data_IF_093768789542
#
_entry.id   IF_093768789542
#
_cell.length_a   1.000
_cell.length_b   1.000
_cell.length_c   1.000
_cell.angle_alpha   90.00
_cell.angle_beta   90.00
_cell.angle_gamma   90.00
#
_symmetry.space_group_name_H-M   'P 1'
#
loop_
_entity.id
_entity.type
_entity.pdbx_description
1 polymer ?
#
# COMPACT_ATOMS: atom_id res chain seq x y z
N UNK A 1 -33.32 16.45 -16.47
CA UNK A 1 -33.16 14.43 -15.72
C UNK A 1 -31.74 14.52 -16.01
N UNK A 2 -30.48 14.88 -15.39
CA UNK A 2 -29.58 14.14 -15.69
C UNK A 2 -28.42 13.95 -14.35
N UNK A 3 -28.98 14.43 -13.10
CA UNK A 3 -28.28 14.03 -12.05
C UNK A 3 -28.40 12.62 -11.58
N UNK A 4 -28.73 11.46 -12.08
CA UNK A 4 -29.29 10.22 -12.10
C UNK A 4 -28.46 9.58 -12.19
N UNK A 5 -27.89 9.34 -13.43
CA UNK A 5 -26.99 8.99 -14.50
C UNK A 5 -25.24 9.13 -13.43
N UNK A 6 -24.88 9.93 -13.45
CA UNK A 6 -23.63 10.40 -12.57
C UNK A 6 -23.24 9.57 -11.61
N UNK A 7 -24.15 9.37 -10.28
CA UNK A 7 -23.86 8.59 -8.98
C UNK A 7 -23.74 7.42 -9.45
N UNK A 8 -24.65 6.54 -10.46
CA UNK A 8 -24.17 5.23 -10.56
C UNK A 8 -22.88 5.15 -11.36
N UNK A 9 -22.16 5.86 -12.11
CA UNK A 9 -21.00 5.54 -12.62
C UNK A 9 -20.12 5.82 -11.40
N UNK A 10 -19.83 6.86 -10.77
CA UNK A 10 -18.77 7.27 -9.81
C UNK A 10 -18.90 5.90 -8.52
N UNK A 11 -20.14 5.72 -8.53
CA UNK A 11 -20.06 4.34 -7.30
C UNK A 11 -19.44 2.70 -7.97
N UNK A 12 -19.57 2.61 -9.47
CA UNK A 12 -18.43 1.81 -10.20
C UNK A 12 -17.39 1.91 -10.41
N UNK A 13 -16.61 3.51 -10.48
CA UNK A 13 -15.42 3.41 -10.48
C UNK A 13 -14.66 3.33 -8.38
N UNK A 14 -15.48 4.12 -8.03
CA UNK A 14 -14.59 3.58 -6.77
C UNK A 14 -15.08 2.02 -6.67
N UNK A 15 -15.82 1.09 -6.93
CA UNK A 15 -15.68 -0.58 -7.00
C UNK A 15 -14.89 -0.85 -7.54
N UNK A 16 -14.47 -0.07 -8.80
CA UNK A 16 -13.12 -0.91 -9.38
C UNK A 16 -11.85 -0.45 -9.07
N UNK A 17 -11.63 0.86 -8.19
CA UNK A 17 -10.26 1.29 -7.68
C UNK A 17 -10.66 0.59 -6.89
N UNK A 18 -11.63 0.13 -5.80
CA UNK A 18 -11.53 -0.97 -4.74
C UNK A 18 -10.66 -2.32 -4.81
N UNK A 19 -11.54 -2.68 -5.88
CA UNK A 19 -11.16 -3.91 -6.51
C UNK A 19 -9.56 -4.40 -6.88
N UNK A 20 -8.73 -3.73 -7.81
CA UNK A 20 -7.60 -3.02 -7.88
C UNK A 20 -6.58 -3.06 -7.03
N UNK A 21 -7.20 -2.26 -5.83
CA UNK A 21 -6.52 -2.27 -4.26
C UNK A 21 -6.03 -4.03 -3.98
N UNK A 22 -7.41 -4.25 -3.97
CA UNK A 22 -7.18 -6.03 -3.44
C UNK A 22 -6.75 -6.90 -4.07
N UNK A 23 -6.70 -7.02 -5.66
CA UNK A 23 -5.92 -7.26 -6.27
C UNK A 23 -4.18 -7.37 -6.30
N UNK A 24 -4.02 -6.06 -5.94
CA UNK A 24 -2.53 -5.18 -5.54
C UNK A 24 -1.93 -5.92 -4.01
N UNK A 25 -2.59 -6.25 -3.02
CA UNK A 25 -2.28 -6.48 -2.07
C UNK A 25 -2.29 -7.91 -1.92
N UNK A 26 -3.01 -8.96 -2.54
CA UNK A 26 -3.11 -10.67 -3.08
C UNK A 26 -1.32 -10.77 -3.69
N UNK A 27 -1.47 -9.39 -4.59
CA UNK A 27 0.13 -9.90 -5.79
C UNK A 27 1.19 -9.59 -4.34
N UNK A 28 0.97 -8.53 -3.76
CA UNK A 28 2.29 -8.30 -2.98
C UNK A 28 2.43 -9.79 -1.63
N UNK A 29 1.59 -10.50 -1.14
CA UNK A 29 1.04 -11.13 -0.17
C UNK A 29 1.81 -12.55 -1.25
N UNK A 30 1.19 -12.65 -2.00
CA UNK A 30 2.21 -14.28 -2.93
C UNK A 30 3.54 -13.69 -3.38
N UNK A 31 4.11 -12.73 -3.94
CA UNK A 31 4.97 -12.27 -4.11
C UNK A 31 6.06 -12.69 -2.86
N UNK A 32 5.33 -11.95 -1.42
CA UNK A 32 6.19 -12.28 -0.31
C UNK A 32 6.25 -13.84 0.31
N UNK A 33 5.30 -14.49 -0.02
CA UNK A 33 5.27 -16.22 0.08
C UNK A 33 6.28 -16.93 -0.58
N UNK A 34 6.25 -16.58 -1.83
CA UNK A 34 7.11 -17.39 -2.68
C UNK A 34 8.68 -16.97 -2.04
N UNK A 35 8.94 -15.65 -1.99
CA UNK A 35 10.00 -15.19 -1.32
C UNK A 35 10.66 -15.52 -0.23
N UNK A 36 9.62 -16.14 1.04
CA UNK A 36 9.80 -16.85 2.03
C UNK A 36 9.80 -18.35 1.68
N UNK A 37 9.38 -18.73 0.58
CA UNK A 37 9.35 -20.37 0.37
C UNK A 37 10.59 -20.63 -0.58
N UNK A 38 11.40 -19.63 -1.22
CA UNK A 38 12.75 -19.57 -1.81
C UNK A 38 13.73 -19.45 -1.14
N UNK A 39 13.49 -19.25 0.35
CA UNK A 39 14.65 -19.40 1.59
C UNK A 39 15.25 -17.89 1.69
N UNK A 40 14.40 -16.77 1.17
CA UNK A 40 14.47 -15.54 1.34
C UNK A 40 14.16 -14.95 2.36
N UNK A 41 15.00 -13.98 3.22
CA UNK A 41 14.37 -13.85 4.75
C UNK A 41 13.52 -12.82 4.63
N UNK A 42 12.61 -12.41 5.92
CA UNK A 42 11.54 -11.35 5.74
C UNK A 42 12.31 -9.90 5.74
N UNK A 43 12.92 -10.25 6.31
CA UNK A 43 14.06 -8.56 6.64
C UNK A 43 14.31 -7.97 4.82
N UNK A 44 15.31 -8.91 4.41
CA UNK A 44 15.50 -8.81 3.13
C UNK A 44 14.38 -8.08 1.95
N UNK A 45 13.36 -8.96 1.82
CA UNK A 45 11.78 -8.68 1.34
C UNK A 45 11.52 -7.33 1.22
N UNK A 46 11.34 -7.28 2.53
CA UNK A 46 10.99 -5.61 3.59
C UNK A 46 11.70 -4.50 2.69
N UNK A 47 13.09 -4.68 2.93
CA UNK A 47 13.44 -3.53 2.44
C UNK A 47 13.88 -3.67 1.09
N UNK A 48 14.19 -4.52 0.00
CA UNK A 48 13.52 -4.64 -1.58
C UNK A 48 12.01 -4.08 -1.91
N UNK A 49 11.03 -4.52 -1.11
CA UNK A 49 9.73 -3.74 -1.40
C UNK A 49 9.77 -2.38 -0.97
N UNK A 50 10.11 -2.01 0.37
CA UNK A 50 10.20 -0.35 0.80
C UNK A 50 11.05 0.01 -0.36
N UNK A 51 12.38 -0.15 -1.36
CA UNK A 51 13.04 0.31 -1.74
C UNK A 51 12.28 0.90 -2.98
N UNK A 52 11.86 -0.13 -3.65
CA UNK A 52 11.38 -0.74 -4.79
C UNK A 52 9.68 0.67 -5.00
N UNK A 53 9.03 0.76 -3.89
CA UNK A 53 7.95 1.63 -3.46
C UNK A 53 8.40 3.01 -3.48
N UNK A 54 9.19 3.13 -2.96
CA UNK A 54 9.92 4.75 -3.17
C UNK A 54 10.40 5.03 -4.29
N UNK A 55 11.06 4.26 -4.73
CA UNK A 55 11.53 4.53 -6.62
C UNK A 55 10.64 4.85 -7.67
N UNK A 56 9.59 4.08 -7.52
CA UNK A 56 8.33 4.31 -8.21
C UNK A 56 7.67 5.73 -7.48
N UNK A 57 7.53 5.71 -6.22
CA UNK A 57 6.55 6.61 -6.10
C UNK A 57 7.58 8.19 -6.85
N UNK A 58 9.07 8.42 -6.48
CA UNK A 58 9.73 9.53 -7.64
C UNK A 58 9.83 9.34 -8.92
N UNK A 59 9.87 8.21 -9.13
CA UNK A 59 9.27 8.47 -10.78
C UNK A 59 7.66 8.68 -11.06
N UNK A 60 6.93 8.44 -10.50
CA UNK A 60 5.60 9.08 -10.97
C UNK A 60 5.01 10.04 -10.27
N UNK A 61 5.68 10.87 -9.16
CA UNK A 61 5.25 11.75 -8.32
C UNK A 61 6.34 13.13 -7.97
N UNK A 62 7.52 12.62 -8.12
CA UNK A 62 8.96 13.25 -7.27
C UNK A 62 9.12 12.92 -6.05
N UNK A 63 10.63 13.59 -5.73
CA UNK A 63 11.10 13.31 -4.52
C UNK A 63 10.39 14.33 -3.26
N UNK A 64 9.58 15.28 -3.81
CA UNK A 64 8.81 15.55 -2.80
C UNK A 64 7.46 15.23 -2.12
N UNK A 65 6.94 14.52 -2.88
CA UNK A 65 5.67 13.21 -2.36
C UNK A 65 6.29 12.32 -1.71
N UNK A 66 7.41 11.76 -2.53
CA UNK A 66 8.13 10.57 -1.37
C UNK A 66 8.82 11.30 -0.16
N UNK A 67 9.25 11.91 0.33
CA UNK A 67 9.39 12.80 1.24
C UNK A 67 8.66 12.96 2.06
N UNK A 68 7.21 13.32 1.94
CA UNK A 68 5.79 14.05 2.59
C UNK A 68 5.33 12.50 2.96
N UNK A 69 5.08 10.94 1.95
CA UNK A 69 4.82 9.56 2.29
C UNK A 69 6.11 9.11 3.40
N UNK A 70 7.43 9.42 3.60
CA UNK A 70 7.85 8.73 4.84
C UNK A 70 7.55 9.85 5.98
N UNK A 71 7.50 10.63 5.95
CA UNK A 71 6.82 11.83 7.04
C UNK A 71 5.70 11.11 7.80
N UNK A 72 4.72 10.87 7.03
CA UNK A 72 3.55 10.22 7.40
C UNK A 72 3.55 9.24 7.66
N UNK A 73 4.71 8.07 7.32
CA UNK A 73 4.75 7.00 7.53
C UNK A 73 5.84 6.72 8.89
N UNK A 74 6.30 8.17 9.39
CA UNK A 74 6.76 8.06 10.56
C UNK A 74 6.19 8.52 11.42
N UNK A 75 5.11 9.19 11.35
CA UNK A 75 4.03 9.83 12.39
C UNK A 75 2.93 8.27 12.48
N UNK A 76 2.50 7.58 11.30
CA UNK A 76 1.69 6.70 12.23
C UNK A 76 2.45 5.28 12.78
N UNK A 77 4.21 5.08 12.38
CA UNK A 77 5.18 4.19 13.09
C UNK A 77 4.31 4.81 14.98
N UNK A 78 4.82 6.54 14.91
CA UNK A 78 4.65 6.78 15.99
C UNK A 78 3.95 6.81 17.12
N UNK A 79 2.41 6.84 16.37
CA UNK A 79 1.12 6.64 16.77
C UNK A 79 0.83 5.30 17.55
N UNK A 80 2.01 3.87 16.80
CA UNK A 80 1.82 2.75 16.97
C UNK A 80 0.72 2.23 16.31
N UNK A 81 0.51 2.67 15.44
CA UNK A 81 -0.35 1.79 13.86
C UNK A 81 0.20 0.47 13.72
N UNK A 82 1.16 0.30 12.87
CA UNK A 82 1.88 -0.93 12.78
C UNK A 82 2.13 -1.86 14.17
N UNK A 83 2.08 -1.81 15.00
CA UNK A 83 2.54 -2.54 16.22
C UNK A 83 1.61 -3.82 16.29
N UNK A 84 2.44 -4.92 16.05
CA UNK A 84 1.65 -6.28 16.47
C UNK A 84 0.67 -5.88 17.88
N UNK A 85 -0.73 -6.32 17.70
CA UNK A 85 -1.81 -5.46 18.31
C UNK A 85 -1.37 -5.74 19.98
N UNK A 86 -1.94 -4.10 20.48
CA UNK A 86 -1.29 -3.94 22.09
C UNK A 86 -2.56 -5.13 22.43
N UNK A 87 -2.34 -6.12 23.35
CA UNK A 87 -3.80 -6.49 23.89
C UNK A 87 -4.04 -5.65 24.99
N UNK A 88 -4.94 -5.34 25.16
CA UNK A 88 -6.20 -4.94 26.04
C UNK A 88 -5.77 -5.85 26.96
N UNK A 89 -4.92 -5.78 27.95
CA UNK A 89 -4.98 -6.46 29.58
C UNK A 89 -6.32 -5.91 30.21
#
# INVERSE_FOLDING_TARGET
MERTQDHGRSDIEEMIVHEKRQVAIENQNEAWADGVADGIEPEIIADAAIAHAMRETVRLHGEDVAQALIETLKDRILSGEFSPERTLQ
#
